data_IF_760277354901
#
_entry.id   IF_760277354901
#
_cell.length_a   1.000
_cell.length_b   1.000
_cell.length_c   1.000
_cell.angle_alpha   90.00
_cell.angle_beta   90.00
_cell.angle_gamma   90.00
#
_symmetry.space_group_name_H-M   'P 1'
#
loop_
_entity.id
_entity.type
_entity.pdbx_description
1 polymer ?
#
# COMPACT_ATOMS: atom_id res chain seq x y z
N UNK A 1 -15.89 -15.19 -0.81
CA UNK A 1 -14.55 -15.77 -0.47
C UNK A 1 -14.21 -17.26 -0.81
N UNK A 2 -12.99 -16.88 -1.02
CA UNK A 2 -12.27 -18.20 -2.24
C UNK A 2 -12.08 -18.95 -1.59
N UNK A 3 -11.35 -20.67 -1.98
CA UNK A 3 -10.90 -21.24 -0.66
C UNK A 3 -10.56 -22.34 -1.82
N UNK A 4 -9.21 -22.16 -1.89
CA UNK A 4 -7.94 -23.02 -3.06
C UNK A 4 -7.06 -23.40 -2.04
N UNK A 5 -6.66 -24.61 -3.12
CA UNK A 5 -5.88 -25.74 -2.44
C UNK A 5 -4.64 -25.56 -3.86
N UNK A 6 -3.35 -25.20 -3.41
CA UNK A 6 -1.97 -25.01 -4.47
C UNK A 6 -0.87 -25.52 -3.62
N UNK A 7 -0.56 -26.29 -4.84
CA UNK A 7 0.81 -27.10 -4.76
C UNK A 7 2.20 -26.12 -4.40
N UNK A 8 3.06 -27.04 -3.26
CA UNK A 8 4.37 -26.15 -3.47
C UNK A 8 5.23 -25.58 -3.99
N UNK A 9 5.25 -26.34 -5.37
CA UNK A 9 5.67 -26.16 -6.48
C UNK A 9 5.59 -24.28 -7.24
N UNK A 10 4.10 -24.06 -6.85
CA UNK A 10 3.77 -22.51 -7.30
C UNK A 10 4.16 -21.50 -6.14
N UNK A 11 4.97 -22.21 -5.01
CA UNK A 11 5.40 -21.07 -4.25
C UNK A 11 7.09 -19.95 -5.08
N UNK A 12 6.54 -19.14 -4.85
CA UNK A 12 7.35 -17.70 -5.26
C UNK A 12 8.39 -16.85 -4.29
N UNK A 13 9.58 -17.71 -4.39
CA UNK A 13 10.43 -16.79 -3.74
C UNK A 13 11.03 -15.47 -4.62
N UNK A 14 10.35 -14.26 -4.40
CA UNK A 14 10.74 -12.87 -4.71
C UNK A 14 12.04 -12.34 -3.96
N UNK A 15 12.82 -12.49 -4.77
CA UNK A 15 14.54 -11.71 -3.75
C UNK A 15 14.29 -10.56 -4.38
N UNK A 16 13.51 -9.66 -3.08
CA UNK A 16 13.66 -8.06 -3.32
C UNK A 16 12.65 -7.18 -4.08
N UNK A 17 11.05 -7.81 -4.21
CA UNK A 17 10.36 -7.20 -4.41
C UNK A 17 9.72 -6.58 -3.10
N UNK A 18 9.38 -7.59 -2.22
CA UNK A 18 9.52 -7.21 -0.88
C UNK A 18 9.61 -8.30 0.07
N UNK A 19 10.41 -7.31 1.04
CA UNK A 19 10.94 -8.54 2.24
C UNK A 19 9.82 -9.18 3.38
N UNK A 20 8.78 -9.04 2.60
CA UNK A 20 7.31 -9.74 3.49
C UNK A 20 7.73 -11.11 3.79
N UNK A 21 7.26 -11.49 5.02
CA UNK A 21 7.35 -13.05 5.67
C UNK A 21 6.16 -13.62 5.02
N UNK A 22 5.34 -13.24 4.39
CA UNK A 22 4.68 -14.30 3.92
C UNK A 22 4.64 -15.35 3.04
N UNK A 23 4.19 -16.17 2.84
CA UNK A 23 3.86 -17.10 1.52
C UNK A 23 3.12 -16.80 0.54
N UNK A 24 4.03 -16.64 -0.46
CA UNK A 24 3.40 -16.50 -1.45
C UNK A 24 3.28 -17.14 -2.76
N UNK A 25 2.45 -17.56 -3.74
CA UNK A 25 2.02 -18.26 -5.04
C UNK A 25 1.50 -17.20 -5.91
N UNK A 26 2.06 -18.08 -7.24
CA UNK A 26 1.23 -17.76 -8.19
C UNK A 26 0.77 -18.62 -8.89
N UNK A 27 -0.37 -18.88 -9.78
CA UNK A 27 -0.82 -19.33 -10.55
C UNK A 27 -2.25 -18.86 -11.54
N UNK A 28 -2.29 -18.72 -12.45
CA UNK A 28 -2.73 -18.72 -13.54
C UNK A 28 -3.00 -17.22 -13.30
N UNK A 29 -2.14 -16.69 -13.63
CA UNK A 29 -2.38 -15.15 -13.72
C UNK A 29 -2.60 -14.71 -12.42
N UNK A 30 -2.71 -15.08 -10.96
CA UNK A 30 -3.21 -14.22 -10.01
C UNK A 30 -1.98 -14.63 -9.16
N UNK A 31 -1.83 -13.92 -8.11
CA UNK A 31 -0.48 -14.04 -6.98
C UNK A 31 -1.33 -14.26 -5.64
N UNK A 32 -0.93 -14.80 -4.63
CA UNK A 32 -1.44 -15.41 -3.69
C UNK A 32 -0.73 -14.84 -2.23
N UNK A 33 -1.40 -14.91 -1.50
CA UNK A 33 -0.42 -14.71 -0.03
C UNK A 33 -1.27 -14.84 1.04
N UNK A 34 -0.64 -15.65 1.86
CA UNK A 34 -1.22 -16.56 3.08
C UNK A 34 -0.92 -15.45 4.51
N UNK A 35 -1.43 -15.39 5.25
CA UNK A 35 -1.85 -14.30 6.18
C UNK A 35 -0.82 -14.77 7.25
N UNK A 36 0.36 -14.35 8.06
CA UNK A 36 0.83 -14.27 9.41
C UNK A 36 -0.17 -13.52 10.46
N UNK A 37 -0.74 -11.87 10.22
CA UNK A 37 -1.44 -11.29 11.10
C UNK A 37 -2.24 -10.79 10.30
N UNK A 38 -3.29 -11.53 9.46
CA UNK A 38 -4.55 -10.81 8.75
C UNK A 38 -4.26 -10.00 8.37
N UNK A 39 -3.13 -10.17 7.14
CA UNK A 39 -3.13 -9.24 6.63
C UNK A 39 -4.10 -9.30 5.39
N UNK A 40 -4.80 -10.39 4.75
CA UNK A 40 -5.47 -10.47 3.84
C UNK A 40 -6.60 -9.58 3.75
N UNK A 41 -7.63 -9.66 5.36
CA UNK A 41 -8.71 -8.73 5.40
C UNK A 41 -8.26 -7.46 5.31
N UNK A 42 -7.30 -7.08 5.71
CA UNK A 42 -7.18 -5.93 5.25
C UNK A 42 -6.95 -5.21 3.57
N UNK A 43 -6.11 -5.87 3.63
CA UNK A 43 -6.09 -5.43 1.94
C UNK A 43 -6.86 -5.55 1.50
N UNK A 44 -7.97 -6.59 1.65
CA UNK A 44 -9.47 -6.55 1.08
C UNK A 44 -10.08 -5.44 1.57
N UNK A 45 -10.38 -4.96 3.00
CA UNK A 45 -11.19 -4.04 2.96
C UNK A 45 -10.45 -2.41 2.31
N UNK A 46 -8.90 -2.45 2.93
CA UNK A 46 -8.95 -0.79 1.61
C UNK A 46 -8.67 -1.18 0.34
N UNK A 47 -8.75 -2.74 -0.31
CA UNK A 47 -8.76 -2.30 -1.80
C UNK A 47 -10.15 -1.99 -2.12
N UNK A 48 -11.11 -2.75 -1.63
CA UNK A 48 -12.58 -2.30 -1.67
C UNK A 48 -12.86 -0.94 -1.12
N UNK A 49 -12.47 -0.66 -0.20
CA UNK A 49 -12.26 1.26 -0.58
C UNK A 49 -12.58 1.80 -1.37
N UNK A 50 -11.35 1.66 -1.95
CA UNK A 50 -10.92 2.53 -3.10
C UNK A 50 -11.68 2.22 -4.14
N UNK A 51 -13.04 1.37 -4.31
CA UNK A 51 -13.53 1.17 -5.57
C UNK A 51 -15.05 1.86 -5.04
N UNK A 52 -14.84 2.88 -3.99
CA UNK A 52 -15.71 3.78 -3.72
C UNK A 52 -14.83 5.16 -3.96
N UNK A 53 -13.91 5.32 -4.60
CA UNK A 53 -13.12 6.71 -4.78
C UNK A 53 -13.18 6.95 -6.26
N UNK A 54 -12.60 7.98 -6.47
CA UNK A 54 -12.10 8.70 -7.74
C UNK A 54 -11.07 8.52 -8.63
N UNK A 55 -10.79 6.97 -7.94
CA UNK A 55 -9.29 6.60 -8.25
C UNK A 55 -9.96 6.19 -9.71
N UNK A 56 -9.11 5.89 -10.88
CA UNK A 56 -9.21 5.00 -12.03
C UNK A 56 -8.85 3.28 -11.11
N UNK A 57 -9.27 2.46 -11.43
CA UNK A 57 -9.40 1.09 -11.37
C UNK A 57 -7.51 0.71 -11.57
N UNK A 58 -7.10 1.30 -12.76
CA UNK A 58 -5.70 0.53 -13.22
C UNK A 58 -4.79 1.65 -11.97
N UNK A 59 -5.52 2.35 -11.21
CA UNK A 59 -4.73 2.96 -10.11
C UNK A 59 -3.96 2.34 -8.92
N UNK A 60 -5.06 1.05 -8.49
CA UNK A 60 -4.97 0.26 -7.22
C UNK A 60 -4.84 -1.38 -7.60
N UNK A 61 -4.20 -1.78 -6.84
CA UNK A 61 -4.60 -3.39 -7.00
C UNK A 61 -6.15 -4.03 -5.83
N UNK A 62 -6.77 -4.47 -6.66
CA UNK A 62 -7.60 -4.97 -5.91
C UNK A 62 -7.40 -6.91 -5.36
N UNK A 63 -7.78 -6.80 -4.09
CA UNK A 63 -7.70 -7.90 -3.44
C UNK A 63 -8.71 -8.54 -3.22
N UNK A 64 -8.61 -9.86 -3.01
CA UNK A 64 -10.05 -10.63 -2.76
C UNK A 64 -9.45 -11.61 -1.72
N UNK A 65 -10.52 -11.04 -0.35
CA UNK A 65 -10.40 -12.09 0.81
C UNK A 65 -10.71 -13.74 0.56
N UNK A 66 -9.99 -14.94 1.38
CA UNK A 66 -10.17 -15.93 1.37
C UNK A 66 -9.30 -17.29 1.79
N UNK A 67 -8.92 -18.80 1.62
CA UNK A 67 -8.16 -19.34 2.20
C UNK A 67 -7.36 -19.71 0.93
N UNK A 68 -6.11 -20.25 1.66
CA UNK A 68 -4.55 -21.10 0.58
C UNK A 68 -4.55 -21.66 1.64
N UNK A 69 -4.65 -22.99 1.56
CA UNK A 69 -3.95 -24.53 1.94
C UNK A 69 -4.76 -24.43 3.40
N UNK A 70 -5.82 -23.75 3.26
CA UNK A 70 -6.75 -23.74 4.75
C UNK A 70 -6.14 -22.63 5.41
N UNK A 71 -5.55 -21.81 5.53
CA UNK A 71 -5.20 -20.66 5.82
C UNK A 71 -5.52 -19.45 5.59
N UNK A 72 -5.96 -18.77 6.32
CA UNK A 72 -6.20 -16.93 5.73
C UNK A 72 -5.63 -16.61 4.83
N UNK A 73 -6.34 -15.50 4.04
CA UNK A 73 -5.09 -14.62 3.01
C UNK A 73 -6.35 -14.01 1.77
N UNK A 74 -5.13 -13.44 0.62
CA UNK A 74 -5.99 -12.50 -0.13
C UNK A 74 -5.39 -13.02 -1.55
N UNK A 75 -5.76 -13.26 -2.45
CA UNK A 75 -5.29 -12.77 -3.94
C UNK A 75 -5.74 -11.76 -4.61
N UNK A 76 -5.10 -11.15 -5.47
CA UNK A 76 -4.63 -10.67 -6.74
C UNK A 76 -4.84 -10.81 -7.77
N UNK A 77 -5.29 -10.33 -8.92
CA UNK A 77 -4.69 -10.70 -10.71
C UNK A 77 -3.50 -9.87 -10.69
N UNK A 78 -2.41 -10.34 -11.22
CA UNK A 78 -1.41 -10.01 -11.88
C UNK A 78 -1.31 -8.89 -12.70
N UNK A 79 -0.70 -7.49 -12.42
CA UNK A 79 -1.55 -6.58 -13.22
C UNK A 79 0.45 -5.99 -13.92
N UNK A 80 0.76 -6.90 -13.83
CA UNK A 80 2.32 -7.33 -14.94
C UNK A 80 1.89 -7.48 -16.21
N UNK A 81 2.35 -6.78 -17.17
CA UNK A 81 1.90 -7.94 -18.80
C UNK A 81 3.40 -7.99 -19.18
N UNK A 82 3.86 -9.16 -20.12
CA UNK A 82 4.72 -10.05 -20.43
C UNK A 82 5.76 -8.46 -21.36
N UNK A 83 6.64 -8.61 -20.70
CA UNK A 83 7.73 -7.55 -20.96
C UNK A 83 7.72 -6.21 -20.41
N UNK A 84 7.40 -6.39 -18.89
CA UNK A 84 7.15 -5.28 -17.87
C UNK A 84 7.47 -6.03 -16.71
N UNK A 85 8.49 -5.17 -15.77
CA UNK A 85 8.86 -5.40 -14.80
C UNK A 85 8.19 -4.47 -13.66
N UNK A 86 8.08 -4.84 -12.60
CA UNK A 86 7.98 -4.13 -11.44
C UNK A 86 9.59 -3.57 -10.67
N UNK A 87 9.73 -2.89 -10.05
CA UNK A 87 11.01 -2.66 -9.45
C UNK A 87 10.58 -1.53 -8.61
N UNK A 88 11.19 -1.48 -7.45
CA UNK A 88 10.65 -0.59 -6.40
C UNK A 88 11.62 0.65 -6.12
N UNK A 89 11.36 1.90 -5.71
CA UNK A 89 11.54 2.91 -5.57
C UNK A 89 13.06 2.66 -4.77
N UNK A 90 13.29 2.35 -3.82
CA UNK A 90 14.47 1.83 -2.97
C UNK A 90 15.27 0.54 -4.17
N UNK A 91 14.85 -0.08 -4.93
CA UNK A 91 15.80 -0.57 -5.83
C UNK A 91 16.53 0.17 -6.91
N UNK A 92 15.52 1.16 -7.30
CA UNK A 92 15.70 1.75 -8.89
C UNK A 92 16.78 2.92 -8.66
N UNK A 93 16.51 3.53 -7.16
CA UNK A 93 17.56 4.53 -6.28
C UNK A 93 19.18 3.90 -5.85
N UNK A 94 19.29 2.42 -5.41
CA UNK A 94 20.16 2.12 -5.37
C UNK A 94 21.32 1.69 -6.38
N UNK A 95 20.20 0.99 -7.71
CA UNK A 95 20.93 0.54 -8.95
C UNK A 95 21.37 1.68 -9.66
N UNK A 96 20.94 3.54 -9.34
CA UNK A 96 21.26 4.41 -10.16
C UNK A 96 22.45 5.20 -9.00
N UNK A 97 22.36 5.07 -7.83
CA UNK A 97 23.37 6.00 -6.84
C UNK A 97 24.26 5.11 -6.31
N UNK A 98 24.12 3.68 -5.82
CA UNK A 98 25.11 2.85 -4.89
C UNK A 98 24.05 2.71 -3.55
N UNK A 99 23.44 3.94 -3.37
CA UNK A 99 22.35 3.77 -2.11
C UNK A 99 21.38 3.65 -2.16
N UNK A 100 20.53 2.89 -1.39
CA UNK A 100 19.76 2.82 -0.75
C UNK A 100 18.92 4.59 -0.41
N UNK A 101 17.57 4.45 -1.10
CA UNK A 101 16.74 5.84 -1.04
C UNK A 101 16.28 6.09 0.80
N UNK A 102 15.94 5.42 1.48
CA UNK A 102 15.59 5.42 2.74
C UNK A 102 17.05 6.02 3.65
N UNK A 103 18.30 5.53 3.11
CA UNK A 103 19.49 6.11 4.08
C UNK A 103 19.60 7.28 3.78
N UNK A 104 18.96 7.76 2.65
CA UNK A 104 19.27 9.37 1.83
C UNK A 104 18.68 10.06 2.93
N UNK A 105 17.44 9.62 3.83
CA UNK A 105 16.86 10.76 4.73
C UNK A 105 17.84 11.36 5.78
N UNK A 106 18.99 10.83 5.98
CA UNK A 106 19.43 11.23 7.10
C UNK A 106 20.39 12.52 6.29
N UNK A 107 20.46 12.85 5.28
CA UNK A 107 21.40 13.65 4.36
C UNK A 107 20.42 15.23 4.21
N UNK A 108 19.38 15.34 4.60
CA UNK A 108 18.37 16.08 4.73
C UNK A 108 17.73 16.26 6.01
N UNK A 109 17.97 18.29 6.28
CA UNK A 109 17.42 18.77 6.92
C UNK A 109 15.53 18.82 7.47
N UNK A 110 15.21 18.36 6.29
CA UNK A 110 13.29 18.63 6.53
C UNK A 110 13.09 17.59 5.88
N UNK A 111 11.54 17.24 6.09
CA UNK A 111 10.90 16.08 5.13
C UNK A 111 10.71 16.76 4.12
N UNK A 112 10.32 17.60 4.00
CA UNK A 112 9.88 18.99 2.69
C UNK A 112 11.70 18.41 1.58
N UNK A 113 12.27 18.87 1.82
CA UNK A 113 13.77 18.88 1.18
C UNK A 113 13.98 17.30 0.45
N UNK A 114 13.76 16.17 1.32
CA UNK A 114 13.58 15.01 1.09
C UNK A 114 12.88 14.27 -0.05
N UNK A 115 11.63 14.87 0.45
CA UNK A 115 10.68 14.72 -0.58
C UNK A 115 10.95 14.94 -2.26
N UNK A 116 11.05 16.32 -2.09
CA UNK A 116 11.70 17.16 -3.32
C UNK A 116 13.26 16.45 -3.88
N UNK A 117 13.98 16.04 -3.18
CA UNK A 117 15.01 15.49 -3.66
C UNK A 117 14.14 13.94 -4.52
N UNK A 118 13.68 13.41 -3.69
CA UNK A 118 13.13 11.92 -4.65
C UNK A 118 12.33 12.14 -5.51
N UNK A 119 11.29 13.45 -5.48
CA UNK A 119 10.19 13.36 -7.01
C UNK A 119 11.56 13.89 -7.58
N UNK A 120 12.72 14.78 -7.91
CA UNK A 120 13.28 15.44 -8.85
C UNK A 120 14.56 14.06 -8.96
N UNK A 121 14.69 13.22 -8.38
CA UNK A 121 15.51 12.06 -9.24
C UNK A 121 14.86 10.74 -9.87
N UNK A 122 13.73 10.70 -9.75
CA UNK A 122 12.88 10.24 -10.56
C UNK A 122 12.71 10.76 -12.04
N UNK A 123 11.98 12.07 -12.06
CA UNK A 123 11.85 12.85 -13.16
C UNK A 123 13.41 12.72 -13.71
N UNK A 124 14.50 12.89 -12.90
CA UNK A 124 15.53 13.46 -13.87
C UNK A 124 16.08 12.39 -14.46
N UNK A 125 16.41 11.09 -13.95
CA UNK A 125 17.12 9.55 -14.00
C UNK A 125 15.71 8.79 -14.93
N UNK A 126 14.53 8.94 -15.14
CA UNK A 126 13.54 7.82 -15.75
C UNK A 126 12.21 8.72 -16.12
N UNK A 127 12.47 10.12 -16.48
CA UNK A 127 11.47 11.03 -16.91
C UNK A 127 10.22 10.29 -16.20
N UNK A 128 10.36 10.40 -15.18
CA UNK A 128 8.89 9.85 -14.41
C UNK A 128 8.38 10.72 -13.09
N UNK A 129 7.41 11.34 -13.50
CA UNK A 129 6.78 12.32 -12.37
C UNK A 129 5.66 10.93 -11.63
N UNK A 130 6.46 11.04 -10.39
CA UNK A 130 5.74 10.43 -9.51
C UNK A 130 4.94 11.33 -8.68
N UNK A 131 4.93 13.03 -8.64
CA UNK A 131 4.13 13.48 -7.47
C UNK A 131 2.71 12.93 -7.29
N UNK A 132 2.04 13.10 -8.75
CA UNK A 132 0.79 12.28 -8.64
C UNK A 132 0.45 10.85 -8.21
N UNK A 133 0.99 10.11 -8.08
CA UNK A 133 1.23 8.86 -7.28
C UNK A 133 1.33 9.01 -6.14
N UNK A 134 2.00 9.90 -5.31
CA UNK A 134 2.73 9.71 -4.21
C UNK A 134 1.56 10.71 -3.22
N UNK A 135 1.05 11.26 -3.67
CA UNK A 135 -0.40 11.97 -3.71
C UNK A 135 -1.61 10.81 -3.47
N UNK A 136 -1.58 10.32 -4.34
CA UNK A 136 -2.36 9.26 -4.60
C UNK A 136 -2.50 8.52 -2.66
N UNK A 137 -1.31 7.79 -2.80
CA UNK A 137 -0.16 7.01 -1.86
C UNK A 137 -0.91 7.58 -0.54
N UNK A 138 -0.83 8.89 -0.12
CA UNK A 138 -0.17 9.32 0.85
C UNK A 138 -2.04 9.86 1.50
N UNK A 139 -2.79 9.92 0.46
CA UNK A 139 -4.02 10.00 0.56
C UNK A 139 -4.86 8.76 1.28
N UNK A 140 -4.44 7.67 0.74
CA UNK A 140 -4.57 6.53 1.12
C UNK A 140 -4.03 6.11 2.57
N UNK A 141 -2.87 6.38 2.80
CA UNK A 141 -2.33 6.03 4.04
C UNK A 141 -2.75 6.77 5.69
N UNK A 142 -3.41 8.22 4.60
CA UNK A 142 -4.07 8.87 5.70
C UNK A 142 -5.20 8.46 6.14
N UNK A 143 -5.76 7.92 5.03
CA UNK A 143 -6.99 7.25 5.60
C UNK A 143 -6.98 5.79 6.52
N UNK A 144 -6.01 5.00 5.82
CA UNK A 144 -5.76 3.38 6.17
C UNK A 144 -4.98 3.54 7.47
N UNK A 145 -4.19 4.37 7.57
CA UNK A 145 -2.99 4.57 8.50
C UNK A 145 -1.89 3.67 8.44
N UNK A 146 -1.66 2.82 7.11
CA UNK A 146 -0.36 2.16 6.46
C UNK A 146 0.83 2.39 7.62
N UNK A 147 1.31 1.58 8.20
CA UNK A 147 2.92 1.71 9.28
C UNK A 147 3.72 1.32 7.85
N UNK A 148 3.29 0.71 7.05
CA UNK A 148 4.27 -0.14 6.28
C UNK A 148 4.79 0.49 5.07
N UNK A 149 4.61 1.77 4.63
CA UNK A 149 4.89 2.30 3.45
C UNK A 149 5.98 2.93 2.82
N UNK A 150 7.08 2.02 3.41
CA UNK A 150 8.46 1.93 3.07
C UNK A 150 8.63 2.05 1.51
N UNK A 151 10.17 2.11 1.05
CA UNK A 151 10.17 2.87 -0.24
C UNK A 151 10.56 0.97 -1.24
N UNK A 152 10.42 -0.27 -0.65
CA UNK A 152 9.93 -1.54 -1.15
C UNK A 152 8.78 -1.45 -1.87
N UNK A 153 7.32 -0.75 -1.35
CA UNK A 153 5.78 -0.68 -1.17
C UNK A 153 5.68 0.41 -2.08
N UNK A 154 6.80 1.32 -2.95
CA UNK A 154 6.35 1.88 -3.56
C UNK A 154 7.14 1.81 -4.89
N UNK A 155 6.45 1.37 -5.89
CA UNK A 155 7.15 0.85 -7.32
C UNK A 155 6.56 1.70 -8.39
N UNK A 156 7.76 1.42 -9.53
CA UNK A 156 7.68 1.92 -10.90
C UNK A 156 7.42 0.50 -11.56
N UNK A 157 6.74 0.39 -13.15
CA UNK A 157 6.80 -0.62 -13.96
C UNK A 157 8.33 -0.21 -14.89
N UNK A 158 8.51 -1.06 -15.35
CA UNK A 158 9.38 -1.08 -16.60
C UNK A 158 8.98 -1.68 -17.73
N UNK A 159 8.52 -0.98 -18.58
CA UNK A 159 8.57 -1.46 -20.01
C UNK A 159 9.92 -1.51 -20.59
N UNK A 160 10.42 -3.19 -20.34
CA UNK A 160 11.93 -3.06 -20.25
C UNK A 160 12.26 -3.25 -22.28
N UNK A 161 11.05 -3.23 -23.38
CA UNK A 161 11.49 -3.02 -24.35
C UNK A 161 11.61 -1.82 -24.84
N UNK A 162 10.90 -0.40 -24.12
CA UNK A 162 11.34 0.36 -24.65
C UNK A 162 11.91 1.77 -23.95
N UNK A 163 12.36 0.74 -22.38
CA UNK A 163 12.44 1.70 -21.14
C UNK A 163 12.30 2.57 -20.77
N UNK A 164 10.85 2.62 -20.72
CA UNK A 164 9.96 3.38 -20.52
C UNK A 164 9.42 2.77 -18.81
N UNK A 165 9.05 3.94 -18.13
CA UNK A 165 8.58 3.77 -16.77
C UNK A 165 7.29 4.36 -16.83
N UNK A 166 6.46 3.69 -16.09
CA UNK A 166 5.15 4.19 -15.42
C UNK A 166 4.87 3.80 -13.62
N UNK A 167 4.43 4.91 -12.69
CA UNK A 167 3.87 4.46 -11.56
C UNK A 167 3.70 2.83 -11.53
N UNK A 168 3.62 2.05 -10.43
CA UNK A 168 2.68 1.10 -10.22
C UNK A 168 1.58 1.07 -9.81
N UNK A 169 0.27 0.21 -9.81
CA UNK A 169 -0.42 0.44 -9.22
C UNK A 169 -0.39 0.54 -7.42
N UNK A 170 -1.46 1.29 -6.51
CA UNK A 170 -1.30 1.17 -5.13
C UNK A 170 -1.45 -0.29 -4.84
N UNK A 171 -0.49 -0.53 -4.03
CA UNK A 171 -0.06 -2.53 -3.78
C UNK A 171 0.29 -2.23 -2.15
N UNK A 172 -0.13 -3.11 -1.44
CA UNK A 172 0.61 -3.88 -0.25
C UNK A 172 0.27 -2.90 0.60
N UNK A 173 -0.89 -3.53 1.21
CA UNK A 173 -1.84 -2.61 1.92
C UNK A 173 -1.92 -3.19 3.58
N UNK A 174 -1.53 -4.39 3.86
CA UNK A 174 -1.61 -5.39 4.93
C UNK A 174 -1.21 -4.78 6.14
N UNK A 175 -0.40 -4.15 6.37
CA UNK A 175 0.10 -3.06 7.06
C UNK A 175 -0.75 -1.89 7.55
N UNK A 176 -1.61 -1.73 7.21
CA UNK A 176 -3.02 -0.96 7.51
C UNK A 176 -3.93 -1.16 8.75
N UNK A 177 -5.14 -0.37 9.41
CA UNK A 177 -5.89 0.07 9.96
C UNK A 177 -5.76 -1.00 10.96
N UNK A 178 -4.55 -0.47 11.64
CA UNK A 178 -3.81 -0.94 12.84
C UNK A 178 -3.28 -2.27 13.24
N UNK A 179 -3.45 -2.98 11.98
CA UNK A 179 -2.63 -4.17 11.64
C UNK A 179 -1.28 -4.57 11.96
N UNK A 180 -0.81 -5.39 13.38
CA UNK A 180 0.39 -5.60 13.24
C UNK A 180 1.29 -4.51 14.45
N UNK A 181 0.19 -3.42 14.57
CA UNK A 181 0.62 -2.47 15.51
C UNK A 181 0.84 -2.78 16.72
N UNK A 182 2.34 -2.72 16.88
CA UNK A 182 3.18 -2.55 18.60
C UNK A 182 2.55 -2.57 19.78
N UNK A 183 2.18 -0.93 19.61
CA UNK A 183 1.37 0.27 20.21
C UNK A 183 0.25 -0.14 20.85
N UNK A 184 -0.39 -0.96 19.64
CA UNK A 184 -2.34 -1.38 20.21
C UNK A 184 -2.52 -1.74 21.66
N UNK A 185 -3.23 -1.28 21.81
CA UNK A 185 -3.89 -1.90 23.49
C UNK A 185 -5.49 -2.00 23.13
N UNK A 186 -5.81 -3.21 23.51
CA UNK A 186 -7.64 -3.27 23.61
C UNK A 186 -7.73 -2.56 24.48
N UNK A 187 -7.75 -2.20 25.69
CA UNK A 187 -8.24 -1.27 26.73
C UNK A 187 -8.39 0.35 26.28
N UNK A 188 -7.76 0.48 25.05
CA UNK A 188 -7.91 1.64 24.68
C UNK A 188 -8.60 2.16 23.57
N UNK A 189 -9.51 3.23 23.24
CA UNK A 189 -10.29 3.32 22.25
C UNK A 189 -9.65 3.00 20.67
N UNK A 190 -10.60 3.31 19.89
CA UNK A 190 -9.63 3.67 18.57
C UNK A 190 -8.89 4.91 18.21
N UNK A 191 -9.64 6.47 18.70
CA UNK A 191 -8.66 7.35 18.71
C UNK A 191 -7.59 7.09 19.11
N UNK A 192 -7.50 6.90 20.57
CA UNK A 192 -6.28 6.93 21.25
C UNK A 192 -4.36 5.57 20.81
N UNK A 193 -5.52 4.26 20.46
CA UNK A 193 -4.86 3.37 19.43
C UNK A 193 -4.00 4.75 18.26
N UNK A 194 -4.88 5.43 17.41
CA UNK A 194 -4.51 5.88 16.45
C UNK A 194 -3.02 6.74 16.53
N UNK A 195 -3.33 7.53 17.82
CA UNK A 195 -2.53 8.58 17.65
C UNK A 195 -1.29 7.74 17.88
N UNK A 196 -0.57 6.63 18.31
CA UNK A 196 0.25 5.62 18.08
C UNK A 196 0.71 5.37 17.01
N UNK A 197 0.30 5.47 16.00
CA UNK A 197 0.71 5.23 14.99
C UNK A 197 1.77 5.82 14.44
N UNK A 198 2.62 5.09 13.75
CA UNK A 198 3.66 5.89 12.67
C UNK A 198 3.98 5.49 11.51
N UNK A 199 4.17 6.62 11.14
CA UNK A 199 4.13 6.73 9.33
C UNK A 199 4.93 6.09 8.29
N UNK A 200 5.54 6.29 7.49
CA UNK A 200 6.66 5.60 6.74
C UNK A 200 6.48 6.05 5.15
N UNK A 201 7.24 6.71 4.25
CA UNK A 201 8.70 6.99 4.52
C UNK A 201 9.73 8.25 4.94
N UNK A 202 8.55 9.21 4.20
CA UNK A 202 9.13 10.51 4.65
C UNK A 202 9.16 10.77 5.66
N UNK A 203 8.24 10.81 6.24
CA UNK A 203 7.74 11.82 8.06
C UNK A 203 7.25 10.35 8.85
N UNK A 204 7.16 10.25 10.01
CA UNK A 204 6.18 9.66 11.32
C UNK A 204 5.03 9.80 11.33
N UNK A 205 4.57 10.98 10.50
CA UNK A 205 3.07 11.24 10.75
C UNK A 205 2.28 11.21 8.96
N UNK A 206 1.10 10.58 9.05
CA UNK A 206 0.18 10.31 8.07
C UNK A 206 -0.15 11.85 7.75
N UNK A 207 -0.50 12.66 8.82
CA UNK A 207 -1.33 14.30 8.61
C UNK A 207 -0.47 14.68 7.88
N UNK A 208 0.63 15.05 7.79
CA UNK A 208 2.02 15.24 7.58
C UNK A 208 2.43 15.38 6.37
N UNK A 209 2.20 13.66 5.18
CA UNK A 209 2.39 13.73 4.33
C UNK A 209 1.70 14.23 3.56
N UNK A 210 0.13 13.49 3.85
CA UNK A 210 -1.06 14.47 3.32
C UNK A 210 -1.36 15.44 3.47
N UNK A 211 -0.75 16.42 4.34
CA UNK A 211 -0.95 18.19 4.19
C UNK A 211 -0.06 18.72 2.86
N UNK A 212 1.19 17.66 2.78
CA UNK A 212 1.84 17.92 1.85
C UNK A 212 1.42 18.50 0.42
N UNK A 213 1.39 16.92 0.20
CA UNK A 213 1.05 16.56 -0.81
C UNK A 213 -0.86 17.16 -1.60
N UNK A 214 -1.80 17.31 -0.35
CA UNK A 214 -2.82 17.58 -0.35
C UNK A 214 -3.78 16.06 -1.05
N UNK A 215 -5.22 16.62 -1.08
CA UNK A 215 -5.90 15.28 -1.19
C UNK A 215 -5.68 14.99 -2.99
N UNK A 216 -5.51 13.66 -3.09
CA UNK A 216 -5.37 12.55 -4.58
C UNK A 216 -6.54 12.91 -4.80
N UNK A 217 -7.51 12.11 -4.36
CA UNK A 217 -8.73 11.37 -4.66
C UNK A 217 -9.84 11.90 -3.63
N UNK A 218 -11.04 12.01 -4.31
CA UNK A 218 -12.13 12.01 -3.10
C UNK A 218 -13.03 10.64 -2.73
N UNK A 219 -13.58 10.01 -1.49
CA UNK A 219 -14.35 9.00 -1.22
C UNK A 219 -15.75 9.18 -1.49
N UNK A 220 -16.57 8.39 -2.31
CA UNK A 220 -17.82 8.20 -1.69
C UNK A 220 -18.16 7.86 -0.35
N UNK A 221 -17.86 8.74 1.12
CA UNK A 221 -17.95 8.10 1.79
C UNK A 221 -19.40 7.42 2.48
N UNK A 222 -20.19 7.70 2.26
CA UNK A 222 -21.64 7.46 2.83
C UNK A 222 -21.80 5.85 2.40
N UNK A 223 -21.62 5.85 0.89
CA UNK A 223 -21.40 4.63 0.03
C UNK A 223 -20.62 3.48 0.72
N UNK A 224 -19.32 4.27 0.71
CA UNK A 224 -18.71 3.27 2.04
C UNK A 224 -18.78 2.61 3.12
N UNK A 225 -19.70 4.16 4.18
CA UNK A 225 -19.99 2.98 4.92
C UNK A 225 -21.16 2.35 5.22
N UNK A 226 -22.08 2.30 4.06
CA UNK A 226 -22.99 1.78 4.53
C UNK A 226 -22.63 -0.14 3.79
N UNK A 227 -21.65 0.15 3.02
CA UNK A 227 -20.72 -1.26 2.65
C UNK A 227 -20.47 -2.07 3.76
N UNK A 228 -19.14 -1.00 4.56
CA UNK A 228 -18.57 -1.48 5.46
C UNK A 228 -19.79 -1.81 7.07
N UNK A 229 -21.01 -1.42 6.90
CA UNK A 229 -21.98 -2.21 7.83
C UNK A 229 -22.32 -3.25 7.06
N UNK A 230 -22.24 -3.47 5.92
CA UNK A 230 -22.59 -5.13 5.62
C UNK A 230 -21.42 -6.29 5.68
N UNK A 231 -20.36 -5.91 5.85
CA UNK A 231 -19.15 -6.23 6.48
C UNK A 231 -18.93 -7.03 7.77
N UNK A 232 -18.40 -8.24 8.09
CA UNK A 232 -18.49 -8.69 9.66
C UNK A 232 -17.44 -8.10 10.43
N UNK A 233 -17.65 -7.77 11.48
CA UNK A 233 -17.69 -7.07 12.82
C UNK A 233 -15.91 -7.11 12.90
N UNK A 234 -14.92 -6.86 12.79
CA UNK A 234 -13.89 -6.71 12.78
C UNK A 234 -13.11 -5.13 13.47
N UNK A 235 -11.77 -5.13 14.52
CA UNK A 235 -11.15 -4.20 14.60
C UNK A 235 -10.85 -3.38 13.59
N UNK A 236 -10.56 -3.78 12.73
CA UNK A 236 -10.05 -3.56 10.62
C UNK A 236 -11.29 -2.58 10.26
N UNK A 237 -12.67 -2.73 10.38
CA UNK A 237 -13.69 -2.32 9.97
C UNK A 237 -13.83 -1.48 10.97
N UNK A 238 -14.03 -1.29 11.97
CA UNK A 238 -14.17 -0.24 13.43
C UNK A 238 -13.16 0.34 12.88
N UNK A 239 -12.15 0.50 12.68
CA UNK A 239 -11.06 1.39 12.22
C UNK A 239 -11.46 2.69 11.42
N UNK A 240 -11.72 1.31 10.14
CA UNK A 240 -11.97 2.04 8.57
C UNK A 240 -12.90 3.35 8.86
N UNK A 241 -14.88 2.66 9.66
CA UNK A 241 -15.48 3.58 9.56
C UNK A 241 -14.86 4.77 10.54
N UNK A 242 -14.22 4.49 11.84
CA UNK A 242 -13.95 5.71 12.45
C UNK A 242 -13.20 6.51 11.63
N UNK A 243 -12.40 6.53 10.78
CA UNK A 243 -11.53 7.21 9.78
C UNK A 243 -12.48 7.80 9.07
N UNK A 244 -13.44 7.49 8.35
CA UNK A 244 -14.04 7.82 7.56
C UNK A 244 -15.07 8.99 8.09
N UNK A 245 -15.11 8.73 9.24
CA UNK A 245 -16.41 9.39 9.75
C UNK A 245 -16.05 10.38 10.28
N UNK A 246 -14.76 10.67 10.90
CA UNK A 246 -13.84 12.08 11.08
C UNK A 246 -13.39 12.95 10.18
N UNK A 247 -12.79 12.07 9.26
CA UNK A 247 -12.26 12.95 8.00
C UNK A 247 -13.04 13.26 6.43
N UNK A 248 -14.33 13.66 7.00
CA UNK A 248 -15.29 14.01 5.87
C UNK A 248 -15.01 14.94 4.69
N UNK A 249 -13.91 15.62 5.34
CA UNK A 249 -13.15 16.52 4.24
C UNK A 249 -12.47 15.66 2.88
N UNK A 250 -12.75 14.35 2.97
CA UNK A 250 -12.04 13.42 1.72
C UNK A 250 -13.51 13.11 1.03
N UNK A 251 -14.41 13.75 1.12
CA UNK A 251 -15.59 13.93 -0.15
C UNK A 251 -15.36 14.72 -1.55
#
# INVERSE_FOLDING_TARGET
>A
MFDITLSDDLTVNIDGTSEGTQTKFYDKGYWYKTDTFEEGIVEYLVSKLLTFSTLPKKSYVVYEYGKINGKSGCRSKDFLKPGYELITFERIHQRITGTKLSVKKFEFESTESYIEYTVDFFRKYLDLDIKKYLKNVFTLDFITLNEDRHFNNLAAICDTKNNKYLTAPIFDNGKSLLNGNRSYRPAFSIEENIKKVIALPFSGSHKKMFDYFGKGFSIEIDSALEWLNTEPQSLYRDVLIYQLSVNKNLE
#
